data_IF_095365134493
#
_entry.id   IF_095365134493
#
_cell.length_a   1.000
_cell.length_b   1.000
_cell.length_c   1.000
_cell.angle_alpha   90.00
_cell.angle_beta   90.00
_cell.angle_gamma   90.00
#
_symmetry.space_group_name_H-M   'P 1'
#
loop_
_entity.id
_entity.type
_entity.pdbx_description
1 polymer ?
#
# COMPACT_ATOMS: atom_id res chain seq x y z
N UNK A 1 7.05 -6.52 15.23
CA UNK A 1 7.03 -6.60 13.47
C UNK A 1 7.94 -6.25 12.94
N UNK A 2 8.71 -6.92 12.23
CA UNK A 2 9.94 -6.22 11.01
C UNK A 2 9.33 -6.00 9.71
N UNK A 3 9.63 -4.85 9.27
CA UNK A 3 9.56 -4.26 7.69
C UNK A 3 10.57 -4.97 6.89
N UNK A 4 9.85 -5.73 6.00
CA UNK A 4 10.73 -6.32 4.78
C UNK A 4 10.48 -5.86 3.79
N UNK A 5 11.38 -4.91 3.52
CA UNK A 5 11.23 -4.12 2.43
C UNK A 5 11.83 -4.66 0.96
N UNK A 6 11.91 -5.93 0.50
CA UNK A 6 11.22 -7.01 -0.14
C UNK A 6 10.35 -7.55 -0.45
N UNK A 7 9.44 -7.43 0.16
CA UNK A 7 8.75 -8.29 -0.10
C UNK A 7 7.43 -7.94 -0.77
N UNK A 8 6.79 -8.76 -1.74
CA UNK A 8 5.97 -8.25 -2.75
C UNK A 8 4.87 -8.52 -2.50
N UNK A 9 4.00 -7.54 -2.75
CA UNK A 9 2.75 -7.24 -1.79
C UNK A 9 1.34 -8.14 -2.39
N UNK A 10 1.63 -8.23 -3.98
CA UNK A 10 0.69 -9.24 -4.53
C UNK A 10 0.80 -10.35 -4.21
N UNK A 11 1.79 -11.16 -3.46
CA UNK A 11 1.58 -12.25 -3.04
C UNK A 11 0.87 -12.89 -2.11
N UNK A 12 0.68 -12.41 -1.13
CA UNK A 12 -0.79 -12.20 -0.08
C UNK A 12 -2.26 -11.32 -0.45
N UNK A 13 -1.88 -10.78 -1.84
CA UNK A 13 -3.43 -9.95 -1.61
C UNK A 13 -4.11 -10.86 -2.73
N UNK A 14 -3.80 -12.12 -2.79
CA UNK A 14 -4.86 -13.57 -3.62
C UNK A 14 -5.36 -12.72 -4.81
N UNK A 15 -4.78 -12.26 -5.72
CA UNK A 15 -4.98 -11.57 -6.68
C UNK A 15 -5.78 -10.36 -6.89
N UNK A 16 -6.32 -10.12 -5.78
CA UNK A 16 -7.00 -8.60 -5.77
C UNK A 16 -5.87 -7.31 -5.59
N UNK A 17 -6.67 -6.21 -5.08
CA UNK A 17 -5.93 -4.91 -5.27
C UNK A 17 -5.03 -5.19 -3.65
N UNK A 18 -3.72 -5.21 -3.96
CA UNK A 18 -2.95 -5.13 -2.86
C UNK A 18 -3.66 -4.31 -1.56
N UNK A 19 -3.48 -3.08 -2.00
CA UNK A 19 -4.37 -1.93 -1.03
C UNK A 19 -5.73 -2.22 -0.25
N UNK A 20 -6.30 -3.12 -0.42
CA UNK A 20 -7.69 -3.50 -0.16
C UNK A 20 -7.25 -4.81 0.31
N UNK A 21 -6.74 -6.20 0.08
CA UNK A 21 -6.59 -7.67 -0.02
C UNK A 21 -5.03 -7.80 0.76
N UNK A 22 -3.73 -7.14 0.76
CA UNK A 22 -2.53 -7.68 0.86
C UNK A 22 -2.83 -7.42 3.21
N UNK A 23 -3.10 -8.54 3.81
CA UNK A 23 -3.06 -8.28 5.03
C UNK A 23 -1.61 -7.62 5.27
N UNK A 24 -0.07 -8.34 4.48
CA UNK A 24 0.79 -7.72 5.19
C UNK A 24 1.22 -6.31 5.22
N UNK A 25 1.03 -5.89 3.60
CA UNK A 25 0.87 -4.19 3.05
C UNK A 25 0.03 -3.57 4.52
N UNK A 26 -1.11 -3.90 4.77
CA UNK A 26 -1.82 -3.14 5.83
C UNK A 26 -1.41 -3.30 7.17
N UNK A 27 -0.14 -4.36 7.37
CA UNK A 27 0.51 -4.49 9.02
C UNK A 27 1.45 -3.58 8.65
N UNK A 28 1.99 -3.15 7.45
CA UNK A 28 3.16 -2.35 7.57
C UNK A 28 2.72 -1.08 7.36
N UNK A 29 1.86 -0.28 6.89
CA UNK A 29 1.30 0.72 7.46
C UNK A 29 0.80 0.94 8.46
N UNK A 30 -0.42 0.45 9.45
CA UNK A 30 -0.16 0.00 10.39
C UNK A 30 0.89 0.66 11.20
N UNK A 31 1.86 -0.26 11.30
CA UNK A 31 3.20 0.14 11.96
C UNK A 31 3.74 1.47 11.99
N UNK A 32 4.03 1.78 10.80
CA UNK A 32 4.71 2.57 9.91
C UNK A 32 3.78 4.03 10.24
N UNK A 33 2.75 4.06 10.04
CA UNK A 33 1.56 5.19 10.39
C UNK A 33 1.52 5.85 12.17
N UNK A 34 1.11 4.25 12.82
CA UNK A 34 1.21 4.91 14.28
C UNK A 34 2.27 4.83 14.98
N UNK A 35 2.03 6.18 14.92
CA UNK A 35 2.98 6.93 16.07
C UNK A 35 2.68 8.40 16.82
N UNK A 36 3.97 8.55 18.16
CA UNK A 36 4.08 9.23 18.69
C UNK A 36 3.52 10.70 17.48
N UNK A 37 2.55 12.10 17.76
CA UNK A 37 2.67 12.89 17.12
C UNK A 37 3.75 14.27 17.93
N UNK A 38 3.72 15.25 17.31
CA UNK A 38 4.77 16.58 17.67
C UNK A 38 4.17 16.72 18.75
N UNK A 39 2.81 17.08 19.20
CA UNK A 39 2.54 17.11 20.58
C UNK A 39 1.75 17.23 21.37
N UNK A 40 2.88 14.98 21.80
CA UNK A 40 3.43 14.15 22.45
C UNK A 40 1.91 13.03 22.41
N UNK A 41 0.75 13.45 21.59
CA UNK A 41 -0.25 12.18 21.52
C UNK A 41 0.14 10.98 20.87
N UNK A 42 -0.68 10.14 21.19
CA UNK A 42 -0.19 8.71 20.21
C UNK A 42 -1.27 8.68 19.12
N UNK A 43 -1.00 8.58 17.94
CA UNK A 43 -1.74 8.08 16.92
C UNK A 43 -1.63 7.32 16.41
N UNK A 44 -2.75 6.42 16.98
CA UNK A 44 -2.67 4.90 16.83
C UNK A 44 -3.56 4.21 16.12
N UNK A 45 -3.78 3.66 14.79
CA UNK A 45 -4.07 2.76 14.31
C UNK A 45 -4.57 1.55 14.05
N UNK A 46 -5.75 1.10 14.26
CA UNK A 46 -6.95 -0.48 14.36
C UNK A 46 -7.07 -0.50 12.53
N UNK A 47 -7.06 -2.05 12.37
CA UNK A 47 -7.54 -2.17 11.25
C UNK A 47 -8.69 -3.10 11.37
N UNK A 48 -9.48 -3.24 12.96
CA UNK A 48 -10.31 -3.86 13.24
C UNK A 48 -11.87 -3.49 12.56
N UNK A 49 -11.81 -2.15 12.63
CA UNK A 49 -13.52 -1.33 11.88
C UNK A 49 -13.87 -1.86 10.66
N UNK A 50 -14.35 -2.51 10.54
CA UNK A 50 -14.78 -2.95 9.08
C UNK A 50 -15.18 -1.75 8.46
N UNK A 51 -15.35 -1.96 6.72
CA UNK A 51 -15.21 -0.94 5.71
C UNK A 51 -14.72 0.09 5.67
N UNK A 52 -13.41 -0.52 6.68
CA UNK A 52 -12.17 0.90 6.35
C UNK A 52 -10.88 0.43 6.27
N UNK A 53 -9.52 0.38 5.69
CA UNK A 53 -8.51 -0.13 5.43
C UNK A 53 -7.91 0.27 7.30
N UNK A 54 -7.70 1.68 7.61
CA UNK A 54 -7.07 1.85 8.97
C UNK A 54 -7.57 2.96 9.65
N UNK A 55 -8.03 2.87 10.82
CA UNK A 55 -8.90 3.92 11.67
C UNK A 55 -7.97 4.50 12.94
N UNK A 56 -8.02 5.60 12.98
CA UNK A 56 -8.36 6.05 13.88
C UNK A 56 -8.97 6.41 14.55
N UNK A 57 -9.19 6.99 15.98
CA UNK A 57 -10.76 7.31 17.01
C UNK A 57 -9.86 7.70 18.65
N UNK A 58 -9.34 9.02 18.16
CA UNK A 58 -9.26 9.50 20.37
C UNK A 58 -9.48 11.11 20.44
N UNK A 59 -8.97 11.39 21.66
CA UNK A 59 -9.23 12.79 21.78
C UNK A 59 -8.35 13.76 20.25
N UNK A 60 -8.17 13.34 19.67
CA UNK A 60 -7.37 13.71 18.24
C UNK A 60 -8.29 14.28 16.94
N UNK A 61 -9.80 13.33 17.22
CA UNK A 61 -10.66 13.33 16.15
C UNK A 61 -10.94 12.19 15.54
N UNK A 62 -11.44 11.72 14.27
CA UNK A 62 -11.57 10.57 13.75
C UNK A 62 -11.35 10.30 12.51
N UNK A 63 -10.21 9.24 12.50
CA UNK A 63 -9.70 9.23 10.70
C UNK A 63 -9.62 8.07 10.14
N UNK A 64 -10.11 8.08 8.83
CA UNK A 64 -9.90 7.02 7.91
C UNK A 64 -9.26 7.14 7.05
N UNK A 65 -7.67 6.10 7.12
CA UNK A 65 -6.63 6.39 6.11
C UNK A 65 -6.63 5.05 5.22
N UNK A 66 -5.97 5.06 4.21
CA UNK A 66 -5.65 4.39 2.59
C UNK A 66 -4.44 4.81 2.27
N UNK A 67 -4.06 3.61 1.41
CA UNK A 67 -2.65 4.12 0.46
C UNK A 67 -3.81 3.84 -0.98
N UNK A 68 -2.50 4.19 -1.59
CA UNK A 68 -2.40 3.75 -3.44
C UNK A 68 -1.10 3.60 -3.70
N UNK A 69 -0.98 3.02 -4.85
CA UNK A 69 0.52 2.58 -5.17
C UNK A 69 1.14 4.04 -6.05
N UNK A 70 2.33 4.28 -5.81
CA UNK A 70 3.08 5.74 -6.39
C UNK A 70 3.11 5.28 -7.72
N UNK A 71 3.69 4.12 -7.71
CA UNK A 71 4.34 3.36 -9.15
C UNK A 71 3.07 2.96 -10.49
N UNK A 72 3.30 3.26 -11.21
CA UNK A 72 2.36 3.34 -12.63
C UNK A 72 2.96 2.60 -13.89
N UNK A 73 3.37 1.22 -13.65
CA UNK A 73 4.05 1.03 -14.86
C UNK A 73 3.11 0.55 -16.17
N UNK A 74 1.81 1.02 -16.32
CA UNK A 74 0.87 1.15 -17.42
C UNK A 74 0.29 -0.08 -18.21
N UNK A 75 1.30 -1.46 -17.62
CA UNK A 75 1.07 -2.48 -18.15
C UNK A 75 -0.46 -2.73 -18.57
N UNK A 76 -1.25 -2.48 -17.84
CA UNK A 76 -2.84 -3.02 -17.96
C UNK A 76 -3.67 -1.80 -18.65
N UNK A 77 -2.90 -0.70 -18.76
CA UNK A 77 -3.40 0.56 -19.59
C UNK A 77 -3.95 0.21 -21.68
N UNK A 78 -4.94 0.07 -21.50
CA UNK A 78 -5.09 -0.50 -22.93
C UNK A 78 -4.62 1.05 -23.82
N UNK A 79 -4.98 2.48 -23.24
CA UNK A 79 -4.77 3.03 -24.13
C UNK A 79 -3.01 3.96 -24.52
N UNK A 80 -2.66 2.61 -23.73
CA UNK A 80 -0.77 2.73 -23.78
C UNK A 80 -0.29 1.36 -24.41
N UNK A 81 -1.22 0.64 -24.89
CA UNK A 81 -0.49 -0.69 -24.98
C UNK A 81 0.50 -1.01 -26.44
N UNK A 82 0.19 0.48 -27.61
CA UNK A 82 0.91 0.43 -28.25
C UNK A 82 2.10 0.77 -28.14
N UNK A 83 2.60 1.45 -26.75
CA UNK A 83 4.04 1.82 -26.37
C UNK A 83 4.32 0.52 -25.40
N UNK A 84 3.66 0.10 -24.23
CA UNK A 84 4.23 -1.09 -23.57
C UNK A 84 4.56 -2.16 -23.97
N UNK A 85 3.72 -2.88 -24.91
CA UNK A 85 4.36 -3.70 -26.14
C UNK A 85 5.48 -3.69 -26.68
N UNK A 86 5.93 -2.08 -26.53
CA UNK A 86 7.38 -2.33 -27.51
C UNK A 86 8.48 -2.65 -26.28
N UNK A 87 8.30 -2.18 -24.84
CA UNK A 87 9.23 -2.50 -24.11
C UNK A 87 8.79 -3.22 -22.96
N UNK A 88 8.68 -4.18 -22.94
CA UNK A 88 7.59 -5.16 -22.29
C UNK A 88 8.86 -5.49 -21.29
N UNK A 89 9.41 -5.61 -21.21
CA UNK A 89 10.81 -5.98 -19.74
C UNK A 89 10.84 -4.95 -18.92
N UNK A 90 11.02 -3.82 -19.54
CA UNK A 90 11.16 -2.38 -18.87
C UNK A 90 9.56 -2.04 -17.91
N UNK A 91 8.52 -2.34 -18.05
CA UNK A 91 7.00 -2.31 -17.75
C UNK A 91 6.92 -3.49 -16.86
N UNK A 92 7.46 -4.51 -17.28
CA UNK A 92 7.05 -5.69 -15.91
C UNK A 92 8.33 -5.40 -14.72
N UNK A 93 9.73 -5.12 -15.14
CA UNK A 93 10.50 -4.41 -14.59
C UNK A 93 10.09 -3.35 -13.30
N UNK A 94 9.90 -2.39 -13.43
CA UNK A 94 8.72 -1.05 -12.95
C UNK A 94 7.66 -1.35 -12.23
N UNK A 95 6.79 -2.79 -12.49
CA UNK A 95 5.79 -3.06 -11.84
C UNK A 95 6.13 -3.95 -10.79
N UNK A 96 7.18 -4.58 -10.71
CA UNK A 96 8.05 -5.94 -10.03
C UNK A 96 8.43 -5.04 -8.83
N UNK A 97 9.62 -4.11 -9.42
CA UNK A 97 10.37 -3.06 -8.47
C UNK A 97 9.31 -2.21 -7.35
N UNK A 98 7.88 -1.85 -8.04
CA UNK A 98 6.98 -0.91 -7.43
C UNK A 98 5.91 -2.07 -6.52
N UNK A 99 6.25 -3.49 -6.23
CA UNK A 99 5.58 -4.48 -5.61
C UNK A 99 5.29 -4.04 -4.01
N UNK A 100 6.34 -3.45 -3.92
CA UNK A 100 7.20 -3.62 -2.84
C UNK A 100 5.98 -2.12 -1.78
N UNK A 101 6.43 -2.17 0.17
CA UNK A 101 6.15 -1.10 0.81
C UNK A 101 6.92 0.09 0.24
N UNK A 102 7.82 0.20 -0.63
CA UNK A 102 8.58 1.45 -1.10
C UNK A 102 8.00 2.23 -2.08
N UNK A 103 6.63 1.50 -2.85
CA UNK A 103 6.10 2.16 -3.72
C UNK A 103 4.27 1.89 -3.02
N UNK A 104 4.13 1.85 -1.89
CA UNK A 104 2.80 2.15 -1.57
C UNK A 104 2.83 2.96 0.42
#
# INVERSE_FOLDING_TARGET
MKIDITFNVYTDANGGDPDSTSPTLRSYHKMLWSKKLPNGENFELTDKKSGTYLYHNSGLGEYLLGSDAITHSYRNHKRKTWLTQQIQDEVQELFDTGSTIGAY
#
